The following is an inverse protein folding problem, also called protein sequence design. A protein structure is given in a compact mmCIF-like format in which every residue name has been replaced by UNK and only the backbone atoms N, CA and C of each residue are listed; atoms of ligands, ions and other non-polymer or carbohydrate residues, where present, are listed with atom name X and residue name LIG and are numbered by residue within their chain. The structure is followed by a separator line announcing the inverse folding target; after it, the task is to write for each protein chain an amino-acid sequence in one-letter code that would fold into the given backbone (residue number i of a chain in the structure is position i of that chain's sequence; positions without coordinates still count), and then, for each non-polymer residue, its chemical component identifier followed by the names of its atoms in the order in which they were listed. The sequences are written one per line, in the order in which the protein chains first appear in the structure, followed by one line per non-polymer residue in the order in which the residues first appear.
data_IF_410373303135
#
_entry.id   IF_410373303135
#
_cell.length_a   1.000
_cell.length_b   1.000
_cell.length_c   1.000
_cell.angle_alpha   90.00
_cell.angle_beta   90.00
_cell.angle_gamma   90.00
#
_symmetry.space_group_name_H-M   'P 1'
#
loop_
_entity.id
_entity.type
_entity.pdbx_description
1 polymer ?
#
# COMPACT_ATOMS: atom_id res chain seq x y z
N UNK A 1 23.42 -5.65 -16.44
CA UNK A 1 22.51 -5.03 -15.36
C UNK A 1 23.39 -4.13 -14.53
N UNK A 2 23.59 -2.91 -14.79
CA UNK A 2 24.44 -1.97 -13.68
C UNK A 2 23.82 -1.68 -11.88
N UNK A 3 24.79 -0.91 -11.40
CA UNK A 3 24.87 -0.90 -10.30
C UNK A 3 23.20 -0.37 -9.46
N UNK A 4 22.96 0.66 -10.65
CA UNK A 4 21.69 1.32 -10.34
C UNK A 4 20.47 0.83 -10.65
N UNK A 5 20.19 -0.08 -11.85
CA UNK A 5 19.57 -1.10 -12.22
C UNK A 5 19.11 -2.21 -10.86
N UNK A 6 20.13 -2.75 -10.68
CA UNK A 6 20.22 -3.56 -9.50
C UNK A 6 19.70 -2.98 -8.09
N UNK A 7 19.74 -1.61 -8.02
CA UNK A 7 19.41 -0.79 -6.70
C UNK A 7 18.07 -0.81 -7.26
N UNK A 8 17.65 -0.77 -8.14
CA UNK A 8 16.21 0.06 -8.56
C UNK A 8 15.10 -0.89 -8.38
N UNK A 9 16.23 -2.61 -8.94
CA UNK A 9 14.83 -3.82 -8.53
C UNK A 9 14.62 -3.70 -7.01
N UNK A 10 15.67 -4.07 -6.54
CA UNK A 10 16.11 -4.40 -5.08
C UNK A 10 14.99 -3.29 -4.03
N UNK A 11 15.31 -1.72 -4.55
CA UNK A 11 14.18 -0.71 -4.51
C UNK A 11 12.62 -1.42 -4.12
N UNK A 12 12.14 -1.85 -5.40
CA UNK A 12 11.03 -2.07 -5.84
C UNK A 12 10.51 -3.20 -5.63
N UNK A 13 11.24 -4.20 -5.15
CA UNK A 13 11.49 -5.28 -4.32
C UNK A 13 10.70 -5.02 -2.82
N UNK A 14 11.68 -4.38 -2.13
CA UNK A 14 11.47 -3.77 -0.85
C UNK A 14 9.87 -3.01 -0.90
N UNK A 15 9.83 -2.37 -1.83
CA UNK A 15 8.68 -0.91 -1.53
C UNK A 15 7.28 -1.99 -1.76
N UNK A 16 7.61 -2.74 -2.87
CA UNK A 16 6.32 -4.16 -2.80
C UNK A 16 5.86 -4.47 -1.52
N UNK A 17 6.90 -5.06 -0.89
CA UNK A 17 6.73 -5.62 0.50
C UNK A 17 6.56 -5.13 1.68
N UNK A 18 6.44 -3.25 1.70
CA UNK A 18 5.94 -2.83 2.91
C UNK A 18 4.99 -2.42 3.23
N UNK A 19 3.62 -2.95 2.42
CA UNK A 19 2.30 -2.90 2.98
C UNK A 19 2.26 -3.83 3.10
N UNK A 20 2.48 -5.23 2.72
CA UNK A 20 2.02 -6.68 2.32
C UNK A 20 1.72 -7.55 4.21
N UNK A 21 2.60 -7.29 5.15
CA UNK A 21 2.56 -7.68 6.18
C UNK A 21 0.93 -7.45 6.94
N UNK A 22 0.93 -5.85 6.51
CA UNK A 22 -0.58 -5.09 7.21
C UNK A 22 -1.21 -5.50 6.16
N UNK A 23 -1.75 -5.77 5.01
CA UNK A 23 -2.78 -6.44 4.42
C UNK A 23 -3.10 -7.82 5.17
N UNK A 24 -1.47 -8.37 5.48
CA UNK A 24 -2.22 -9.92 5.74
C UNK A 24 -2.60 -9.81 7.21
N UNK A 25 -2.00 -8.70 8.28
CA UNK A 25 -2.35 -8.95 9.68
C UNK A 25 -3.85 -8.39 9.25
N UNK A 26 -4.60 -7.26 8.50
CA UNK A 26 -5.86 -6.63 9.01
C UNK A 26 -6.85 -7.89 8.71
N UNK A 27 -6.26 -8.50 7.39
CA UNK A 27 -7.17 -9.91 6.93
C UNK A 27 -7.46 -11.19 7.87
N UNK A 28 -6.24 -11.54 8.18
CA UNK A 28 -6.42 -12.27 9.49
C UNK A 28 -7.30 -11.81 10.78
N UNK A 29 -7.30 -10.76 11.66
CA UNK A 29 -7.90 -10.07 12.49
C UNK A 29 -8.84 -9.63 12.12
N UNK A 30 -9.49 -9.60 10.84
CA UNK A 30 -10.52 -8.74 10.16
C UNK A 30 -11.17 -7.47 10.98
N UNK A 31 -9.92 -6.75 11.38
CA UNK A 31 -10.61 -5.27 11.22
C UNK A 31 -9.08 -4.25 10.91
N UNK A 32 -9.76 -3.04 10.79
CA UNK A 32 -8.94 -1.80 10.56
C UNK A 32 -9.00 -0.93 10.95
N UNK A 33 -9.27 -1.09 12.23
CA UNK A 33 -9.62 0.08 13.01
C UNK A 33 -8.73 0.84 13.24
N UNK A 34 -7.72 0.24 13.75
CA UNK A 34 -6.09 1.54 13.96
C UNK A 34 -6.00 1.91 12.56
N UNK A 35 -6.29 1.98 11.44
CA UNK A 35 -5.53 2.47 10.52
C UNK A 35 -6.53 3.72 10.05
N UNK A 36 -5.35 4.38 9.61
CA UNK A 36 -5.90 5.98 9.50
C UNK A 36 -6.24 5.91 7.89
N UNK A 37 -7.47 6.60 7.53
CA UNK A 37 -8.02 6.35 6.27
C UNK A 37 -7.30 7.82 5.82
N UNK A 38 -6.99 8.58 6.02
CA UNK A 38 -6.31 9.82 5.56
C UNK A 38 -4.62 9.29 4.95
N UNK A 39 -4.44 8.40 5.72
CA UNK A 39 -3.21 7.81 5.47
C UNK A 39 -3.09 6.70 4.33
N UNK A 40 -4.02 6.35 4.04
CA UNK A 40 -4.49 5.42 2.81
C UNK A 40 -4.70 6.14 1.81
N UNK A 41 -5.48 7.14 2.26
CA UNK A 41 -5.34 8.35 0.56
C UNK A 41 -4.75 8.43 0.57
N UNK A 42 -3.62 9.54 0.91
CA UNK A 42 -1.95 9.94 0.70
C UNK A 42 -1.52 8.84 -0.44
N UNK A 43 -1.58 7.98 0.63
CA UNK A 43 -0.53 6.38 -0.24
C UNK A 43 -1.09 6.49 -1.64
N UNK A 44 -2.31 6.38 -1.57
CA UNK A 44 -3.09 6.16 -2.97
C UNK A 44 -2.60 6.93 -3.97
N UNK A 45 -3.25 8.56 -3.42
CA UNK A 45 -3.01 9.81 -4.28
C UNK A 45 -1.46 9.69 -4.31
N UNK A 46 -0.64 9.52 -3.91
CA UNK A 46 0.95 9.21 -4.21
C UNK A 46 1.34 8.28 -5.25
N UNK A 47 1.25 7.20 -5.06
CA UNK A 47 1.18 6.37 -6.09
C UNK A 47 0.69 6.32 -7.63
N UNK A 48 -0.35 7.58 -7.53
CA UNK A 48 -0.81 7.80 -8.90
C UNK A 48 0.21 8.69 -9.51
N UNK A 49 0.47 9.44 -8.88
CA UNK A 49 1.45 10.76 -9.12
C UNK A 49 2.64 9.94 -9.16
N UNK A 50 3.27 9.28 -8.68
CA UNK A 50 4.62 8.44 -9.17
C UNK A 50 4.26 7.67 -10.55
N UNK A 51 3.14 6.60 -10.49
CA UNK A 51 2.82 6.37 -11.75
C UNK A 51 2.72 7.18 -12.97
N UNK A 52 2.42 8.05 -12.65
CA UNK A 52 2.74 9.06 -14.00
C UNK A 52 3.79 9.60 -13.93
N UNK A 53 4.66 9.89 -13.12
CA UNK A 53 6.16 10.15 -13.53
C UNK A 53 7.28 9.44 -14.05
N UNK A 54 6.90 8.16 -13.48
CA UNK A 54 7.64 6.83 -13.72
C UNK A 54 7.46 6.53 -15.04
N UNK A 55 6.26 6.41 -15.84
CA UNK A 55 5.96 6.27 -16.86
C UNK A 55 6.40 7.59 -17.92
N UNK A 56 6.38 8.24 -17.38
CA UNK A 56 6.98 9.70 -18.54
C UNK A 56 8.61 9.48 -18.45
N UNK A 57 8.80 9.00 -17.55
CA UNK A 57 10.35 8.85 -17.61
C UNK A 57 11.13 7.45 -18.00
N UNK A 58 9.93 6.59 -18.21
CA UNK A 58 11.22 5.22 -18.40
C UNK A 58 11.42 4.70 -17.32
N UNK A 59 11.22 4.93 -16.13
CA UNK A 59 11.22 4.45 -14.93
C UNK A 59 11.16 2.91 -14.15
N UNK A 60 10.97 2.08 -15.10
CA UNK A 60 10.66 0.17 -14.57
C UNK A 60 10.84 0.33 -13.37
N UNK A 61 11.74 0.71 -12.31
CA UNK A 61 11.49 -0.07 -10.84
C UNK A 61 10.41 0.20 -10.27
N UNK A 62 10.67 1.68 -10.48
CA UNK A 62 9.80 2.80 -10.30
C UNK A 62 7.90 2.58 -10.51
N UNK A 63 8.11 2.23 -11.62
CA UNK A 63 6.51 1.76 -11.97
C UNK A 63 6.43 -0.03 -11.34
N UNK A 64 7.04 -0.69 -11.29
CA UNK A 64 7.06 -2.20 -10.71
C UNK A 64 6.12 -1.51 -9.10
N UNK A 65 7.06 -0.81 -8.37
CA UNK A 65 7.15 -0.60 -6.67
C UNK A 65 5.45 0.10 -6.80
N UNK A 66 4.94 1.00 -7.42
CA UNK A 66 4.41 1.73 -7.43
C UNK A 66 2.87 1.19 -7.61
N UNK A 67 3.05 0.11 -8.52
CA UNK A 67 1.67 -0.87 -9.00
C UNK A 67 1.54 -1.48 -7.75
N UNK A 68 2.42 -2.21 -7.03
CA UNK A 68 2.47 -2.75 -5.80
C UNK A 68 1.63 -2.04 -5.07
N UNK A 69 1.95 -1.32 -4.55
CA UNK A 69 1.70 -0.12 -3.32
C UNK A 69 0.61 0.03 -3.43
N UNK A 70 0.09 0.33 -5.11
CA UNK A 70 -1.63 1.16 -5.31
C UNK A 70 -2.53 -0.42 -5.17
N UNK A 71 -2.48 -1.26 -5.48
CA UNK A 71 -3.25 -2.70 -5.28
C UNK A 71 -3.34 -2.83 -3.99
N UNK A 72 -1.80 -2.83 -3.04
CA UNK A 72 -1.54 -3.33 -1.62
C UNK A 72 -2.78 -2.21 -0.60
N UNK A 73 -2.62 -0.60 -1.40
CA UNK A 73 -3.26 0.94 -0.29
C UNK A 73 -5.18 0.65 -0.57
N UNK A 74 -4.99 -0.03 -2.14
CA UNK A 74 -6.95 -0.33 -2.53
C UNK A 74 -7.05 -0.73 -1.68
N UNK A 75 -6.59 -2.45 -1.21
CA UNK A 75 -6.85 -3.23 -0.59
C UNK A 75 -7.10 -2.79 1.23
N UNK A 76 -6.39 -2.34 1.53
CA UNK A 76 -6.71 -1.78 2.96
C UNK A 76 -7.85 -0.62 2.89
N UNK A 77 -7.69 -0.15 2.02
CA UNK A 77 -8.81 0.79 1.93
C UNK A 77 -10.51 0.08 1.81
N UNK A 78 -10.55 -0.69 1.05
CA UNK A 78 -11.51 -2.06 0.98
C UNK A 78 -11.47 -2.78 2.19
N UNK A 79 -10.82 -3.47 2.72
CA UNK A 79 -10.58 -3.44 4.53
C UNK A 79 -11.54 -2.60 5.51
N UNK A 80 -10.81 -1.16 5.35
CA UNK A 80 -11.07 -0.44 6.46
C UNK A 80 -12.79 0.30 5.83
N UNK A 81 -13.28 0.28 4.79
CA UNK A 81 -14.53 0.33 4.19
C UNK A 81 -15.82 -0.76 4.88
N UNK A 82 -14.96 -2.58 4.57
CA UNK A 82 -16.15 -3.28 4.75
C UNK A 82 -16.10 -4.17 6.14
N UNK A 83 -15.33 -3.94 6.54
CA UNK A 83 -14.67 -4.56 7.85
C UNK A 83 -15.76 -3.84 9.25
N UNK A 84 -16.41 -4.52 9.55
CA UNK A 84 -17.33 -4.11 10.59
C UNK A 84 -16.16 -3.23 11.98
N UNK A 85 -16.91 -2.43 11.92
CA UNK A 85 -16.18 -1.53 13.36
C UNK A 85 -16.79 -1.99 14.73
N UNK A 86 -15.75 -2.64 15.33
CA UNK A 86 -16.13 -3.12 16.77
C UNK A 86 -16.66 -2.84 17.47
N UNK A 87 -17.89 -2.53 18.05
CA UNK A 87 -18.67 -1.73 18.93
C UNK A 87 -18.03 -2.34 20.52
N UNK A 88 -17.77 -1.02 20.55
CA UNK A 88 -17.28 -0.59 22.14
C UNK A 88 -18.79 -1.44 23.04
N UNK A 89 -18.90 -2.73 23.30
CA UNK A 89 -19.72 -2.94 24.57
C UNK A 89 -19.42 -2.01 25.52
N UNK A 90 -20.02 -1.15 26.00
CA UNK A 90 -20.47 -0.50 26.91
C UNK A 90 -20.74 -1.18 27.92
N UNK A 91 -19.88 -1.80 29.11
CA UNK A 91 -20.62 -2.37 30.69
C UNK A 91 -21.09 -1.46 31.48
N UNK A 92 -22.49 -1.58 31.25
CA UNK A 92 -22.90 -0.72 32.44
C UNK A 92 -22.70 -1.35 33.92
#
# INVERSE_FOLDING_TARGET
MDIYESMGLMGAILSSFTFLPQVIRTWKIKSADDLSMGMLVIVFCSTIVWLIYGFALWLIPVLIANSAILVLSLTLIYFKVTFKKRKATVIN
#
